data_IF_995404291660
#
_entry.id   IF_995404291660
#
_cell.length_a   1.000
_cell.length_b   1.000
_cell.length_c   1.000
_cell.angle_alpha   90.00
_cell.angle_beta   90.00
_cell.angle_gamma   90.00
#
_symmetry.space_group_name_H-M   'P 1'
#
loop_
_entity.id
_entity.type
_entity.pdbx_description
1 polymer ?
#
# COMPACT_ATOMS: atom_id res chain seq x y z
N UNK A 1 14.94 -0.91 0.09
CA UNK A 1 13.80 0.50 0.22
C UNK A 1 12.50 0.37 1.46
N UNK A 2 12.75 0.67 2.10
CA UNK A 2 11.41 0.94 3.11
C UNK A 2 10.82 1.86 3.08
N UNK A 3 9.64 1.37 3.42
CA UNK A 3 8.37 2.76 2.97
C UNK A 3 8.56 3.30 3.86
N UNK A 4 8.16 4.89 3.75
CA UNK A 4 7.70 6.13 4.52
C UNK A 4 6.75 6.26 5.45
N UNK A 5 5.38 5.55 3.91
CA UNK A 5 3.66 5.71 4.89
C UNK A 5 3.26 4.54 4.58
N UNK A 6 2.72 4.10 5.19
CA UNK A 6 1.56 2.75 5.18
C UNK A 6 0.04 3.25 5.02
N UNK A 7 -0.75 2.45 3.92
CA UNK A 7 -2.06 3.14 4.06
C UNK A 7 -2.74 1.93 3.75
N UNK A 8 -3.57 1.58 3.42
CA UNK A 8 -4.70 0.36 3.56
C UNK A 8 -5.94 0.20 3.05
N UNK A 9 -5.62 -0.68 2.31
CA UNK A 9 -7.30 -0.88 1.43
C UNK A 9 -7.50 -2.42 1.17
N UNK A 10 -8.29 -2.64 0.32
CA UNK A 10 -9.30 -3.85 0.32
C UNK A 10 -8.38 -5.04 -0.88
N UNK A 11 -7.57 -5.82 -0.87
CA UNK A 11 -7.28 -7.36 -0.95
C UNK A 11 -8.44 -7.39 -2.77
N UNK A 12 -7.78 -7.49 -3.40
CA UNK A 12 -8.82 -7.74 -4.60
C UNK A 12 -9.15 -9.31 -4.52
N UNK A 13 -7.75 -10.11 -3.90
CA UNK A 13 -8.03 -11.40 -4.05
C UNK A 13 -9.02 -11.98 -3.36
N UNK A 14 -8.99 -11.55 -2.04
CA UNK A 14 -9.77 -11.97 -1.03
C UNK A 14 -10.55 -10.83 -0.20
N UNK A 15 -10.70 -9.42 -0.51
CA UNK A 15 -11.65 -8.78 -0.15
C UNK A 15 -10.93 -8.69 1.69
N UNK A 16 -10.19 -8.80 1.69
CA UNK A 16 -9.28 -8.29 3.13
C UNK A 16 -8.13 -7.27 3.59
N UNK A 17 -8.20 -6.34 4.54
CA UNK A 17 -6.99 -5.92 4.13
C UNK A 17 -5.46 -6.23 3.71
N UNK A 18 -5.41 -5.40 2.85
CA UNK A 18 -3.86 -5.10 2.67
C UNK A 18 -3.15 -3.88 2.59
N UNK A 19 -2.15 -3.95 3.49
CA UNK A 19 -0.80 -2.88 3.77
C UNK A 19 -0.38 -2.65 2.59
N UNK A 20 -0.46 -1.35 2.31
CA UNK A 20 0.01 -0.58 0.86
C UNK A 20 1.37 0.42 1.43
N UNK A 21 2.60 -0.20 1.32
CA UNK A 21 3.95 0.71 1.40
C UNK A 21 4.10 1.63 0.53
N UNK A 22 4.69 3.15 0.43
CA UNK A 22 4.70 3.87 -0.08
C UNK A 22 6.07 4.73 -0.38
N UNK A 23 6.83 5.39 -1.13
CA UNK A 23 8.08 6.28 -0.54
C UNK A 23 7.54 7.09 -1.67
N UNK A 24 7.44 8.16 -1.00
CA UNK A 24 6.31 9.67 -1.71
C UNK A 24 5.16 9.46 -1.77
N UNK A 25 4.52 9.20 -3.28
CA UNK A 25 3.83 9.06 -3.68
C UNK A 25 3.39 7.78 -4.51
N UNK A 26 4.49 7.51 -4.47
CA UNK A 26 5.24 5.71 -4.95
C UNK A 26 5.00 4.59 -4.39
N UNK A 27 3.66 3.87 -4.76
CA UNK A 27 3.82 2.35 -3.82
C UNK A 27 5.09 1.35 -4.44
N UNK A 28 6.11 1.04 -3.44
CA UNK A 28 6.39 -0.15 -3.36
C UNK A 28 6.47 -1.28 -2.66
N UNK A 29 5.35 -1.33 -1.94
CA UNK A 29 5.10 -3.10 -1.13
C UNK A 29 3.79 -2.78 -0.94
N UNK A 30 3.20 -3.88 -1.25
CA UNK A 30 2.07 -4.53 -1.07
C UNK A 30 1.96 -6.07 0.05
N UNK A 31 1.38 -5.89 1.13
CA UNK A 31 1.49 -6.72 2.09
C UNK A 31 -0.06 -7.26 2.31
N UNK A 32 -0.68 -8.44 1.95
CA UNK A 32 -1.94 -8.73 2.58
C UNK A 32 -2.00 -9.85 3.94
N UNK A 33 -2.95 -9.17 4.29
CA UNK A 33 -2.93 -9.69 6.08
C UNK A 33 -3.38 -11.32 5.72
N UNK A 34 -4.15 -11.59 4.66
CA UNK A 34 -4.40 -12.86 4.11
C UNK A 34 -3.18 -13.68 3.61
N UNK A 35 -2.11 -13.27 3.51
CA UNK A 35 -1.31 -13.97 3.05
C UNK A 35 -1.35 -14.39 1.50
N UNK A 36 -2.13 -13.55 0.63
CA UNK A 36 -2.49 -14.08 -0.63
C UNK A 36 -1.14 -13.74 -1.52
N UNK A 37 -1.00 -14.95 -2.52
CA UNK A 37 -0.15 -14.68 -3.08
C UNK A 37 -0.68 -13.84 -4.80
N UNK A 38 -0.48 -12.61 -4.25
CA UNK A 38 -1.17 -11.54 -5.75
C UNK A 38 0.34 -12.14 -7.26
N UNK A 39 -0.70 -12.53 -8.23
CA UNK A 39 -0.37 -12.29 -9.02
C UNK A 39 0.01 -10.76 -10.22
N UNK A 40 0.85 -10.98 -10.79
CA UNK A 40 1.24 -9.34 -11.63
C UNK A 40 -0.13 -8.71 -12.07
N UNK A 41 -1.03 -9.50 -12.66
CA UNK A 41 -2.02 -8.73 -12.78
C UNK A 41 -2.87 -8.06 -11.40
N UNK A 42 -2.99 -8.68 -10.18
CA UNK A 42 -3.45 -7.94 -9.37
C UNK A 42 -2.64 -6.82 -8.40
N UNK A 43 -1.44 -7.21 -8.59
CA UNK A 43 -0.61 -5.98 -8.22
C UNK A 43 -0.85 -5.20 -9.15
N UNK A 44 -0.81 -5.46 -10.56
CA UNK A 44 -1.35 -4.23 -11.23
C UNK A 44 -2.38 -3.69 -10.94
N UNK A 45 -3.60 -4.15 -10.62
CA UNK A 45 -4.70 -3.55 -10.37
C UNK A 45 -4.46 -2.90 -9.07
N UNK A 46 -4.17 -3.16 -8.02
CA UNK A 46 -3.68 -2.30 -6.69
C UNK A 46 -3.07 -1.22 -7.05
N UNK A 47 -2.24 -1.30 -8.17
CA UNK A 47 -1.23 -0.10 -8.65
C UNK A 47 -2.37 0.74 -9.32
N UNK A 48 -3.48 0.67 -9.85
CA UNK A 48 -4.38 1.31 -10.68
C UNK A 48 -5.49 2.08 -9.57
N UNK A 49 -5.42 1.24 -8.79
CA UNK A 49 -6.87 1.69 -7.90
C UNK A 49 -6.48 2.39 -6.37
N UNK A 50 -4.94 2.06 -6.13
CA UNK A 50 -4.81 2.41 -4.52
C UNK A 50 -4.12 4.37 -4.78
N UNK A 51 -5.44 4.70 -3.60
CA UNK A 51 -5.41 6.23 -3.64
C UNK A 51 -4.02 6.18 -2.90
N UNK A 52 -2.52 7.37 -3.66
CA UNK A 52 -1.26 7.48 -2.77
C UNK A 52 -2.20 8.45 -1.55
N UNK A 53 -1.37 8.37 -0.50
CA UNK A 53 -1.74 9.55 0.71
C UNK A 53 -1.53 10.74 0.14
N UNK A 54 -2.26 11.55 0.63
CA UNK A 54 -2.92 12.67 0.37
C UNK A 54 -1.18 13.12 0.97
N UNK A 55 -0.94 14.27 0.36
CA UNK A 55 0.49 14.55 0.77
C UNK A 55 0.62 15.07 2.43
N UNK A 56 0.35 14.59 2.47
CA UNK A 56 0.40 14.60 4.75
C UNK A 56 1.53 15.36 4.59
N UNK A 57 1.83 16.13 4.91
CA UNK A 57 3.03 16.80 5.75
C UNK A 57 3.09 16.20 7.10
N UNK A 58 3.60 14.93 7.15
CA UNK A 58 3.72 14.09 8.01
C UNK A 58 4.88 15.17 9.41
N UNK A 59 3.64 15.66 10.24
CA UNK A 59 4.84 16.18 11.18
C UNK A 59 6.24 15.78 11.96
N UNK A 60 6.86 15.78 11.97
CA UNK A 60 7.87 14.84 12.70
C UNK A 60 7.02 14.63 13.50
N UNK A 61 7.63 12.65 13.47
CA UNK A 61 7.46 12.58 15.06
C UNK A 61 8.56 12.15 15.74
N UNK A 62 8.21 13.38 16.42
CA UNK A 62 8.89 13.78 17.77
C UNK A 62 8.87 12.84 19.01
N UNK A 63 10.51 12.16 19.38
CA UNK A 63 11.13 11.45 19.89
C UNK A 63 9.81 11.21 20.69
#
# INVERSE_FOLDING_TARGET
MQSDVVTWEACPACDGAAALGWVGQTLTEIDCAGQCRLTDALREAIIRTATPPAATRLRPLDE
#
